data_IF_009456944338
#
_entry.id   IF_009456944338
#
_cell.length_a   1.000
_cell.length_b   1.000
_cell.length_c   1.000
_cell.angle_alpha   90.00
_cell.angle_beta   90.00
_cell.angle_gamma   90.00
#
_symmetry.space_group_name_H-M   'P 1'
#
loop_
_entity.id
_entity.type
_entity.pdbx_description
1 polymer ?
#
# COMPACT_ATOMS: atom_id res chain seq x y z
N UNK A 1 -21.83 -13.16 1.99
CA UNK A 1 -20.51 -12.95 1.58
C UNK A 1 -19.61 -13.05 2.56
N UNK A 2 -18.88 -13.98 2.64
CA UNK A 2 -17.82 -14.80 3.50
C UNK A 2 -16.83 -13.00 3.24
N UNK A 3 -16.52 -12.51 4.86
CA UNK A 3 -15.63 -11.82 4.65
C UNK A 3 -14.12 -12.50 4.30
N UNK A 4 -13.33 -11.99 2.96
CA UNK A 4 -11.96 -12.28 2.47
C UNK A 4 -10.84 -11.40 3.60
N UNK A 5 -11.14 -12.91 4.48
CA UNK A 5 -10.03 -12.66 5.70
C UNK A 5 -8.78 -13.22 5.37
N UNK A 6 -7.66 -11.89 5.27
CA UNK A 6 -6.38 -12.48 4.75
C UNK A 6 -5.62 -12.61 6.53
N UNK A 7 -6.55 -12.41 7.61
CA UNK A 7 -5.93 -12.82 8.82
C UNK A 7 -5.20 -14.53 8.70
N UNK A 8 -5.81 -15.27 7.84
CA UNK A 8 -5.34 -16.48 7.88
C UNK A 8 -4.69 -17.01 6.43
N UNK A 9 -3.59 -17.00 6.58
CA UNK A 9 -2.69 -17.54 5.22
C UNK A 9 -1.51 -18.85 5.34
N UNK A 10 -1.29 -19.34 4.57
CA UNK A 10 -0.08 -20.52 4.53
C UNK A 10 1.11 -19.88 5.18
N UNK A 11 2.08 -20.48 5.37
CA UNK A 11 3.52 -19.68 5.07
C UNK A 11 3.30 -19.61 3.55
N UNK A 12 4.16 -18.09 3.38
CA UNK A 12 4.67 -18.03 2.15
C UNK A 12 5.77 -19.24 1.87
N UNK A 13 5.66 -19.21 0.12
CA UNK A 13 6.32 -20.36 -1.11
C UNK A 13 7.35 -19.38 -1.46
N UNK A 14 8.48 -20.13 -1.67
CA UNK A 14 9.20 -19.83 -2.28
C UNK A 14 9.68 -20.16 -3.77
N UNK A 15 9.26 -19.46 -4.85
CA UNK A 15 8.85 -19.74 -6.04
C UNK A 15 10.35 -19.11 -6.96
N UNK A 16 11.20 -18.38 -6.34
CA UNK A 16 12.61 -17.97 -7.22
C UNK A 16 12.28 -17.06 -8.45
N UNK A 17 11.03 -16.58 -8.99
CA UNK A 17 11.52 -15.43 -9.36
C UNK A 17 9.82 -14.54 -9.28
N UNK A 18 10.17 -13.20 -8.93
CA UNK A 18 8.74 -12.39 -8.61
C UNK A 18 8.43 -12.07 -10.37
N UNK A 19 7.16 -11.80 -10.31
CA UNK A 19 6.33 -11.82 -11.73
C UNK A 19 6.52 -10.09 -11.91
N UNK A 20 6.44 -9.32 -11.40
CA UNK A 20 6.63 -8.07 -11.68
C UNK A 20 7.87 -7.49 -10.91
N UNK A 21 8.74 -7.30 -12.24
CA UNK A 21 9.91 -6.68 -11.96
C UNK A 21 9.79 -5.05 -12.30
N UNK A 22 10.19 -4.33 -11.18
CA UNK A 22 9.94 -3.02 -11.08
C UNK A 22 11.86 -2.23 -11.43
N UNK A 23 11.97 -1.30 -12.20
CA UNK A 23 13.37 -1.08 -11.84
C UNK A 23 13.96 -0.54 -10.91
N UNK A 24 13.04 0.08 -10.28
CA UNK A 24 13.71 1.13 -8.64
C UNK A 24 14.14 0.24 -8.00
N UNK A 25 13.92 -0.71 -7.07
CA UNK A 25 14.72 -1.25 -5.96
C UNK A 25 15.46 -2.64 -6.56
N UNK A 26 15.03 -3.33 -7.95
CA UNK A 26 15.24 -4.18 -7.99
C UNK A 26 16.81 -4.77 -7.86
N UNK A 27 17.65 -3.55 -8.70
CA UNK A 27 19.34 -3.62 -9.01
C UNK A 27 19.20 -3.46 -7.62
N UNK A 28 19.94 -2.46 -6.45
CA UNK A 28 19.98 -2.53 -5.39
C UNK A 28 19.87 -3.22 -4.49
N UNK A 29 18.33 -3.77 -4.62
CA UNK A 29 18.20 -5.56 -3.59
C UNK A 29 18.98 -6.95 -4.02
N UNK A 30 19.46 -6.50 -5.63
CA UNK A 30 20.45 -8.12 -6.07
C UNK A 30 21.39 -7.93 -6.26
N UNK A 31 22.01 -6.79 -5.55
CA UNK A 31 23.42 -6.27 -5.15
C UNK A 31 23.55 -6.31 -4.00
N UNK A 32 22.64 -6.14 -2.99
CA UNK A 32 23.21 -6.39 -1.59
C UNK A 32 23.08 -7.85 -1.51
N UNK A 33 22.04 -8.75 -1.44
CA UNK A 33 21.78 -10.15 -1.80
C UNK A 33 22.54 -10.80 -2.29
N UNK A 34 23.29 -9.90 -3.44
CA UNK A 34 25.03 -10.96 -3.97
C UNK A 34 26.32 -10.32 -3.35
N UNK A 35 26.39 -9.49 -2.81
CA UNK A 35 27.30 -9.20 -1.49
C UNK A 35 27.44 -10.04 -0.66
N UNK A 36 25.98 -9.88 0.38
CA UNK A 36 25.68 -11.01 1.61
C UNK A 36 26.21 -12.39 1.14
N UNK A 37 26.35 -13.09 0.10
CA UNK A 37 26.42 -14.41 -0.55
C UNK A 37 27.80 -14.53 -1.34
N UNK A 38 28.90 -13.62 -0.88
CA UNK A 38 29.85 -13.37 -1.53
C UNK A 38 30.55 -15.18 -0.72
N UNK A 39 31.27 -15.67 -1.77
CA UNK A 39 31.70 -16.88 -1.59
C UNK A 39 31.02 -17.89 -1.71
N UNK A 40 29.71 -17.99 -2.37
CA UNK A 40 29.13 -19.04 -2.70
C UNK A 40 28.82 -19.29 -4.04
N UNK A 41 29.03 -20.57 -4.68
CA UNK A 41 29.21 -20.92 -5.69
C UNK A 41 28.34 -21.59 -6.33
N UNK A 42 27.45 -21.54 -7.06
CA UNK A 42 26.79 -20.63 -7.57
C UNK A 42 26.51 -19.43 -6.58
N UNK A 43 25.84 -18.21 -6.63
CA UNK A 43 25.44 -17.15 -5.35
C UNK A 43 24.28 -17.59 -6.09
N UNK A 44 23.67 -17.88 -4.86
CA UNK A 44 21.87 -17.71 -5.02
C UNK A 44 21.20 -16.97 -5.39
N UNK A 45 20.34 -17.38 -6.22
CA UNK A 45 18.99 -15.82 -6.49
C UNK A 45 18.76 -15.87 -5.35
N UNK A 46 18.35 -14.47 -5.53
CA UNK A 46 17.60 -13.67 -4.40
C UNK A 46 15.89 -14.49 -3.84
N UNK A 47 15.42 -15.07 -3.05
CA UNK A 47 14.51 -15.77 -2.88
C UNK A 47 12.95 -14.98 -2.98
N UNK A 48 12.33 -15.02 -3.78
CA UNK A 48 11.14 -14.51 -3.89
C UNK A 48 9.23 -15.50 -3.34
N UNK A 49 8.93 -15.07 -2.33
CA UNK A 49 8.00 -15.66 -1.61
C UNK A 49 6.48 -15.00 -1.65
N UNK A 50 5.95 -15.77 -2.05
CA UNK A 50 4.49 -15.38 -2.46
C UNK A 50 3.37 -16.14 -1.14
N UNK A 51 2.44 -14.49 -0.67
CA UNK A 51 1.80 -15.14 0.10
C UNK A 51 0.30 -15.89 -0.32
N UNK A 52 -0.28 -16.62 0.17
CA UNK A 52 -1.65 -18.09 -0.32
C UNK A 52 -2.43 -17.68 1.25
N UNK A 53 -3.82 -17.02 0.71
CA UNK A 53 -4.80 -17.44 1.66
C UNK A 53 -4.95 -18.84 1.59
N UNK A 54 -5.66 -19.35 3.28
CA UNK A 54 -5.86 -20.87 3.43
C UNK A 54 -7.24 -21.25 2.75
N UNK A 55 -7.90 -20.20 2.65
CA UNK A 55 -9.75 -20.17 2.67
C UNK A 55 -9.94 -20.67 1.04
N UNK A 56 -9.10 -19.35 0.81
CA UNK A 56 -9.51 -19.30 -0.91
C UNK A 56 -8.29 -19.64 -2.20
N UNK A 57 -8.33 -19.32 -3.64
CA UNK A 57 -7.04 -19.23 -4.46
C UNK A 57 -7.22 -17.59 -5.11
N UNK A 58 -6.07 -16.78 -4.78
CA UNK A 58 -6.07 -15.85 -5.40
C UNK A 58 -5.61 -16.12 -6.83
N UNK A 59 -7.09 -14.95 -7.72
CA UNK A 59 -6.21 -14.87 -8.59
C UNK A 59 -5.40 -14.05 -9.44
N UNK A 60 -4.28 -14.85 -10.00
CA UNK A 60 -2.93 -14.14 -10.76
C UNK A 60 -3.33 -12.64 -11.41
N UNK A 61 -2.65 -11.75 -11.13
CA UNK A 61 -2.56 -10.82 -12.12
C UNK A 61 -2.78 -10.60 -13.52
N UNK A 62 -3.36 -10.42 -13.72
CA UNK A 62 -3.26 -10.64 -15.50
C UNK A 62 -4.36 -8.94 -16.03
N UNK A 63 -3.21 -8.44 -17.20
CA UNK A 63 -2.73 -7.31 -17.36
C UNK A 63 -4.17 -7.38 -18.76
N UNK A 64 -4.11 -7.97 -19.76
CA UNK A 64 -5.71 -7.85 -20.15
C UNK A 64 -6.81 -7.95 -19.45
N UNK A 65 -7.00 -8.63 -18.13
CA UNK A 65 -8.25 -8.99 -17.66
C UNK A 65 -8.19 -7.79 -16.67
N UNK A 66 -7.46 -7.20 -16.25
CA UNK A 66 -7.77 -5.89 -15.32
C UNK A 66 -7.85 -4.50 -16.20
N UNK A 67 -7.60 -5.04 -17.24
CA UNK A 67 -8.01 -3.34 -18.65
C UNK A 67 -9.38 -4.23 -18.80
N UNK A 68 -10.02 -5.24 -18.71
CA UNK A 68 -10.90 -5.61 -19.14
C UNK A 68 -12.14 -5.37 -18.01
N UNK A 69 -11.89 -5.68 -16.72
CA UNK A 69 -12.60 -5.23 -15.58
C UNK A 69 -12.54 -3.63 -15.16
N UNK A 70 -12.03 -2.70 -15.54
CA UNK A 70 -11.80 -1.46 -15.15
C UNK A 70 -12.08 -0.99 -16.22
N UNK A 71 -12.54 -1.53 -17.35
CA UNK A 71 -13.11 -0.96 -18.94
C UNK A 71 -14.37 0.10 -18.41
N UNK A 72 -14.37 1.40 -18.58
CA UNK A 72 -15.44 2.24 -18.56
C UNK A 72 -15.69 3.15 -17.12
N UNK A 73 -14.58 2.04 -16.38
CA UNK A 73 -14.22 3.30 -14.88
C UNK A 73 -13.93 4.72 -15.51
N UNK A 74 -14.35 5.61 -14.24
CA UNK A 74 -13.22 6.50 -14.13
C UNK A 74 -11.75 6.40 -14.12
N UNK A 75 -11.24 5.58 -12.91
CA UNK A 75 -9.71 6.05 -12.78
C UNK A 75 -10.03 5.27 -11.25
N UNK A 76 -8.51 5.01 -10.98
CA UNK A 76 -8.24 4.53 -9.64
C UNK A 76 -7.11 5.97 -8.86
N UNK A 77 -7.72 6.19 -8.00
CA UNK A 77 -7.00 7.20 -6.93
C UNK A 77 -6.21 6.14 -6.05
N UNK A 78 -5.38 6.93 -5.39
CA UNK A 78 -4.50 6.41 -4.37
C UNK A 78 -4.19 7.96 -3.28
N UNK A 79 -4.54 7.25 -1.88
CA UNK A 79 -4.10 8.98 -1.14
C UNK A 79 -3.48 8.01 -0.08
N UNK A 80 -2.66 8.24 0.38
CA UNK A 80 -1.55 7.70 1.31
C UNK A 80 0.06 7.96 1.48
N UNK A 81 0.76 7.08 2.22
CA UNK A 81 1.98 7.27 2.50
C UNK A 81 2.97 6.91 1.39
N UNK A 82 4.33 6.81 1.79
CA UNK A 82 5.38 6.26 0.70
C UNK A 82 5.25 4.71 0.30
N UNK A 83 4.57 4.30 1.02
CA UNK A 83 4.46 2.35 0.88
C UNK A 83 3.26 2.64 -0.04
N UNK A 84 2.39 3.34 0.13
CA UNK A 84 1.65 3.52 -0.95
C UNK A 84 2.22 3.68 -2.30
N UNK A 85 2.84 4.76 -2.24
CA UNK A 85 4.32 5.22 -3.61
C UNK A 85 3.93 3.63 -4.23
N UNK A 86 5.17 3.05 -3.13
CA UNK A 86 5.31 1.74 -4.10
C UNK A 86 4.39 0.56 -4.11
N UNK A 87 3.38 0.62 -3.89
CA UNK A 87 2.42 -0.10 -4.60
C UNK A 87 1.90 0.11 -5.82
N UNK A 88 1.65 1.56 -5.87
CA UNK A 88 1.86 2.20 -7.61
C UNK A 88 2.96 1.98 -7.85
N UNK A 89 4.25 1.57 -8.43
CA UNK A 89 5.55 1.76 -8.63
C UNK A 89 4.91 0.12 -9.02
N UNK A 90 4.72 -0.45 -8.22
CA UNK A 90 4.17 -1.77 -8.69
C UNK A 90 3.33 -2.32 -9.57
N UNK A 91 2.25 -1.46 -9.31
CA UNK A 91 0.62 -1.77 -10.40
C UNK A 91 0.89 -0.89 -11.42
N UNK A 92 1.69 -0.02 -11.77
CA UNK A 92 2.33 0.56 -13.36
C UNK A 92 2.84 -0.09 -13.68
N UNK A 93 4.03 -0.90 -13.09
CA UNK A 93 4.81 -2.27 -13.47
C UNK A 93 3.80 -3.62 -14.40
N UNK A 94 2.90 -3.54 -13.46
CA UNK A 94 1.78 -4.77 -14.36
C UNK A 94 1.22 -4.49 -15.25
N UNK A 95 1.10 -3.63 -14.82
CA UNK A 95 0.08 -2.71 -15.98
C UNK A 95 1.16 -2.12 -17.60
N UNK A 96 2.41 -2.06 -17.27
CA UNK A 96 2.83 -1.62 -18.27
C UNK A 96 2.52 0.14 -18.33
N UNK A 97 1.78 0.84 -17.08
CA UNK A 97 1.44 2.32 -17.34
C UNK A 97 2.51 3.39 -17.54
N UNK A 98 1.68 4.14 -18.00
CA UNK A 98 2.72 5.30 -19.20
C UNK A 98 2.73 6.63 -18.04
N UNK A 99 3.88 6.75 -17.29
CA UNK A 99 3.73 8.50 -16.39
C UNK A 99 2.93 9.42 -17.44
N UNK A 100 2.01 10.26 -16.91
CA UNK A 100 1.39 11.37 -17.57
C UNK A 100 2.25 12.97 -16.63
N UNK A 101 3.13 13.55 -17.71
CA UNK A 101 3.79 14.82 -17.01
C UNK A 101 2.70 15.66 -16.44
N UNK A 102 2.27 16.21 -15.46
CA UNK A 102 1.64 17.65 -15.05
C UNK A 102 2.18 17.98 -15.01
N UNK A 103 2.14 19.79 -15.42
CA UNK A 103 3.06 20.75 -15.39
C UNK A 103 2.43 21.71 -13.88
N UNK A 104 1.15 21.27 -13.70
CA UNK A 104 0.91 22.23 -12.59
C UNK A 104 -0.09 21.66 -11.26
N UNK A 105 0.26 20.21 -11.73
CA UNK A 105 -0.33 19.42 -10.34
C UNK A 105 0.51 18.40 -9.68
N UNK A 106 1.23 18.81 -8.53
CA UNK A 106 1.90 17.57 -7.20
C UNK A 106 0.99 16.43 -7.31
N UNK A 107 0.27 15.90 -8.21
CA UNK A 107 0.12 13.78 -8.16
C UNK A 107 0.92 13.43 -8.74
N UNK A 108 1.35 12.47 -8.74
CA UNK A 108 1.73 11.39 -9.79
C UNK A 108 0.37 10.58 -10.72
N UNK A 109 0.48 10.69 -11.88
CA UNK A 109 -0.40 10.45 -13.12
C UNK A 109 0.20 8.91 -13.97
N UNK A 110 -0.77 8.22 -14.06
CA UNK A 110 -0.29 6.81 -14.97
C UNK A 110 -1.41 7.32 -15.96
N UNK A 111 -0.92 6.33 -17.23
CA UNK A 111 -2.15 5.70 -18.39
C UNK A 111 -2.09 4.64 -18.05
N UNK A 112 -3.08 3.23 -18.14
CA UNK A 112 -2.84 2.22 -18.73
C UNK A 112 -3.72 1.69 -19.53
N UNK A 113 -3.99 0.38 -20.11
CA UNK A 113 -5.02 0.01 -20.64
C UNK A 113 -5.32 0.75 -22.33
N UNK A 114 -4.23 0.65 -22.61
CA UNK A 114 -4.06 1.88 -23.96
C UNK A 114 -4.78 3.52 -24.16
N UNK A 115 -4.76 3.94 -22.74
CA UNK A 115 -4.96 5.14 -22.16
C UNK A 115 -6.52 5.11 -21.51
N UNK A 116 -7.22 3.99 -21.51
CA UNK A 116 -8.40 3.76 -21.23
C UNK A 116 -8.34 4.42 -19.72
N UNK A 117 -7.53 3.55 -19.02
CA UNK A 117 -7.52 3.52 -17.68
C UNK A 117 -6.53 4.63 -17.03
N UNK A 118 -6.82 5.69 -16.06
CA UNK A 118 -5.99 6.52 -15.88
C UNK A 118 -5.63 6.13 -14.06
N UNK A 119 -4.51 6.28 -13.28
CA UNK A 119 -4.39 5.85 -11.94
C UNK A 119 -3.41 7.07 -11.70
N UNK A 120 -3.73 7.30 -10.48
CA UNK A 120 -3.32 8.84 -9.79
C UNK A 120 -2.34 8.79 -8.37
N UNK A 121 -1.62 9.17 -8.07
CA UNK A 121 -1.36 9.40 -6.35
C UNK A 121 -1.25 10.68 -5.69
N UNK A 122 -1.26 10.70 -4.72
CA UNK A 122 -1.38 11.84 -3.55
C UNK A 122 -0.96 10.86 -2.78
N UNK A 123 0.47 11.74 -2.64
CA UNK A 123 1.30 11.59 -1.69
C UNK A 123 0.32 12.49 0.11
N UNK A 124 0.12 11.60 0.64
CA UNK A 124 -0.98 12.12 2.19
C UNK A 124 -0.80 11.14 2.56
N UNK A 125 0.25 11.23 3.61
CA UNK A 125 1.20 10.65 4.93
C UNK A 125 -0.45 9.92 6.05
N UNK A 126 -0.95 11.11 5.80
CA UNK A 126 -1.60 11.37 7.25
C UNK A 126 -3.24 11.21 6.61
N UNK A 127 -3.57 11.23 6.06
CA UNK A 127 -4.99 10.43 5.04
C UNK A 127 -5.76 12.25 5.69
N UNK A 128 -5.60 13.43 5.67
CA UNK A 128 -5.92 14.74 5.73
C UNK A 128 -6.78 14.61 5.00
N UNK A 129 -8.16 15.62 4.71
CA UNK A 129 -8.92 15.87 4.21
C UNK A 129 -9.90 17.00 4.36
N UNK A 130 -9.28 17.68 5.20
CA UNK A 130 -9.48 19.38 5.60
C UNK A 130 -8.85 20.29 4.28
N UNK A 131 -10.13 20.83 3.87
CA UNK A 131 -10.06 22.00 3.17
C UNK A 131 -9.46 23.01 3.04
N UNK A 132 -9.14 23.82 4.71
CA UNK A 132 -8.51 24.54 4.98
C UNK A 132 -7.00 24.47 4.40
N UNK A 133 -6.83 24.80 3.58
CA UNK A 133 -5.24 24.85 2.78
C UNK A 133 -4.86 26.03 3.10
N UNK A 134 -3.64 25.98 3.86
CA UNK A 134 -2.85 27.44 4.18
C UNK A 134 -2.67 27.52 5.62
N UNK A 135 -3.87 27.12 6.46
CA UNK A 135 -3.95 28.10 7.88
C UNK A 135 -3.62 26.79 8.74
N UNK A 136 -3.89 25.95 8.63
CA UNK A 136 -3.49 24.70 9.55
C UNK A 136 -2.40 24.28 10.06
N UNK A 137 -1.69 24.53 11.19
CA UNK A 137 -0.29 24.45 11.16
C UNK A 137 0.17 22.53 11.53
N UNK A 138 -0.39 21.71 10.99
CA UNK A 138 -0.15 20.36 11.17
C UNK A 138 0.51 19.64 10.59
N UNK A 139 0.76 20.76 9.32
CA UNK A 139 2.52 19.80 8.26
C UNK A 139 3.62 21.09 8.66
N UNK A 140 3.60 21.60 9.67
CA UNK A 140 4.64 22.39 10.07
C UNK A 140 5.31 21.92 11.31
N UNK A 141 5.42 20.43 11.38
CA UNK A 141 6.90 19.89 11.70
C UNK A 141 7.87 20.37 11.02
N UNK A 142 9.22 20.53 11.76
CA UNK A 142 10.31 20.86 11.40
C UNK A 142 10.98 20.00 9.71
N UNK A 143 10.03 18.73 10.11
CA UNK A 143 10.81 17.52 9.29
C UNK A 143 9.82 17.21 8.70
N UNK A 144 8.37 17.67 8.24
CA UNK A 144 7.70 17.37 7.35
C UNK A 144 7.21 17.98 6.05
N UNK A 145 7.70 17.54 4.88
CA UNK A 145 7.29 18.02 3.62
C UNK A 145 5.80 18.20 3.53
N UNK A 146 5.66 19.50 2.69
CA UNK A 146 4.36 20.19 2.50
C UNK A 146 3.76 18.70 1.47
N UNK A 147 4.99 18.13 0.46
CA UNK A 147 4.31 16.73 -0.34
C UNK A 147 3.33 15.81 0.22
N UNK A 148 3.75 15.32 1.77
CA UNK A 148 3.18 14.56 2.04
C UNK A 148 2.07 15.08 2.61
N UNK A 149 1.32 16.05 2.83
CA UNK A 149 0.13 16.63 3.25
C UNK A 149 -1.31 16.90 1.94
N UNK A 150 -0.75 16.32 0.94
CA UNK A 150 -1.52 16.69 -0.24
C UNK A 150 -3.40 16.02 -0.52
N UNK A 151 -3.76 17.42 -0.25
CA UNK A 151 -5.20 17.31 -0.36
C UNK A 151 -5.94 17.42 -2.09
N UNK A 152 -7.03 16.42 -1.90
CA UNK A 152 -7.64 16.22 -3.20
C UNK A 152 -8.84 15.84 -3.76
N UNK A 153 -9.17 16.09 -2.75
CA UNK A 153 -11.00 16.12 -2.76
C UNK A 153 -11.86 17.03 -4.15
N UNK A 154 -11.16 17.92 -4.62
CA UNK A 154 -11.21 18.29 -5.78
C UNK A 154 -11.18 17.54 -7.19
N UNK A 155 -10.70 16.80 -6.93
CA UNK A 155 -10.24 15.77 -7.76
C UNK A 155 -10.76 14.44 -7.91
N UNK A 156 -11.67 13.94 -6.93
CA UNK A 156 -12.15 12.90 -6.35
C UNK A 156 -13.34 12.79 -7.30
N UNK A 157 -14.28 13.92 -7.83
CA UNK A 157 -14.96 13.51 -8.99
C UNK A 157 -14.69 12.59 -10.02
N UNK A 158 -12.88 12.80 -10.52
CA UNK A 158 -12.49 12.46 -11.36
C UNK A 158 -12.47 10.27 -11.79
N UNK A 159 -12.02 9.97 -10.68
CA UNK A 159 -11.69 8.63 -10.09
C UNK A 159 -12.94 8.35 -9.34
N UNK A 160 -13.42 6.95 -9.72
CA UNK A 160 -14.77 6.11 -8.91
C UNK A 160 -14.50 5.21 -8.28
N UNK A 161 -13.15 5.22 -8.15
CA UNK A 161 -12.28 4.01 -7.17
C UNK A 161 -11.33 4.44 -6.27
N UNK A 162 -11.29 4.44 -5.23
CA UNK A 162 -10.28 5.31 -4.38
C UNK A 162 -9.95 4.05 -3.40
N UNK A 163 -8.56 4.03 -3.31
CA UNK A 163 -7.74 3.39 -2.09
C UNK A 163 -7.04 4.35 -1.22
N UNK A 164 -6.91 4.36 0.14
CA UNK A 164 -6.25 5.25 1.09
C UNK A 164 -5.88 4.84 2.29
N UNK A 165 -4.79 4.78 2.87
CA UNK A 165 -3.62 4.56 3.96
C UNK A 165 -3.63 5.83 4.88
N UNK A 166 -3.29 5.67 5.80
CA UNK A 166 -3.07 6.43 6.69
C UNK A 166 -1.80 5.78 7.85
N UNK A 167 -0.44 6.03 8.56
CA UNK A 167 0.27 5.45 9.66
C UNK A 167 1.56 5.06 9.52
N UNK A 168 2.21 4.97 8.55
CA UNK A 168 3.91 4.54 8.65
C UNK A 168 4.49 5.77 9.67
N UNK A 169 3.99 6.76 9.00
CA UNK A 169 4.46 7.90 10.10
C UNK A 169 4.52 8.47 11.55
N UNK A 170 5.22 8.65 12.28
CA UNK A 170 4.89 9.55 13.71
C UNK A 170 3.57 10.40 13.37
N UNK A 171 2.62 10.63 14.56
CA UNK A 171 1.32 11.23 14.71
C UNK A 171 1.66 12.09 15.79
N UNK A 172 2.08 13.48 15.63
CA UNK A 172 1.96 14.54 16.86
C UNK A 172 0.59 14.35 17.59
N UNK A 173 0.38 13.88 19.00
CA UNK A 173 -0.69 13.66 19.79
C UNK A 173 -0.77 12.32 20.06
N UNK A 174 0.22 11.29 19.37
CA UNK A 174 0.11 9.91 19.10
C UNK A 174 -1.21 9.24 18.70
N UNK A 175 -1.67 8.06 19.09
CA UNK A 175 -2.82 7.35 18.72
C UNK A 175 -4.41 7.88 18.66
N UNK A 176 -4.32 9.02 19.52
CA UNK A 176 -5.65 9.28 19.82
C UNK A 176 -5.57 10.59 18.87
N UNK A 177 -4.81 11.24 18.99
CA UNK A 177 -4.76 12.29 17.27
C UNK A 177 -4.84 12.07 15.82
N UNK A 178 -4.23 10.80 16.14
CA UNK A 178 -4.32 9.76 14.92
C UNK A 178 -6.12 9.31 14.31
N UNK A 179 -6.79 8.61 15.49
CA UNK A 179 -8.06 8.38 15.90
C UNK A 179 -8.62 9.11 15.50
N UNK A 180 -8.88 10.43 15.78
CA UNK A 180 -9.42 11.46 15.93
C UNK A 180 -9.81 12.10 14.52
N UNK A 181 -8.30 12.07 13.86
CA UNK A 181 -8.13 12.35 12.28
C UNK A 181 -8.52 11.60 11.48
N UNK A 182 -8.56 10.57 12.10
CA UNK A 182 -8.98 9.63 10.76
C UNK A 182 -10.72 9.27 10.85
N UNK A 183 -11.02 9.19 11.75
CA UNK A 183 -12.94 9.27 11.92
C UNK A 183 -12.78 10.24 11.08
N UNK A 184 -12.17 11.73 10.81
CA UNK A 184 -12.64 12.66 10.04
C UNK A 184 -12.70 12.69 8.65
N UNK A 185 -11.34 11.71 8.43
CA UNK A 185 -11.07 11.59 7.48
C UNK A 185 -12.15 10.29 6.48
N UNK A 186 -12.82 9.37 7.30
CA UNK A 186 -13.27 8.06 7.09
C UNK A 186 -15.05 8.67 6.56
N UNK A 187 -15.30 9.42 7.63
CA UNK A 187 -16.43 10.44 7.48
C UNK A 187 -16.56 10.85 6.46
N UNK A 188 -15.56 11.90 5.66
CA UNK A 188 -15.76 12.91 4.99
C UNK A 188 -15.36 12.24 3.74
N UNK A 189 -14.08 10.96 3.35
CA UNK A 189 -14.21 10.46 1.96
C UNK A 189 -15.19 9.43 1.66
N UNK A 190 -15.72 8.64 2.74
CA UNK A 190 -16.92 7.75 2.46
C UNK A 190 -18.23 8.51 1.92
N UNK A 191 -18.40 9.96 2.34
CA UNK A 191 -19.64 10.82 2.13
C UNK A 191 -18.86 11.45 1.05
N UNK A 192 -17.89 11.71 0.32
CA UNK A 192 -17.61 12.29 -0.84
C UNK A 192 -17.56 11.36 -1.97
N UNK A 193 -17.38 10.21 -1.77
CA UNK A 193 -17.54 9.02 -2.92
C UNK A 193 -19.00 8.79 -3.15
N UNK A 194 -19.79 8.40 -2.38
CA UNK A 194 -20.99 8.34 -2.23
C UNK A 194 -21.83 9.46 -2.91
N UNK A 195 -21.50 10.48 -2.50
CA UNK A 195 -22.17 11.86 -3.12
C UNK A 195 -22.30 11.90 -4.77
N UNK A 196 -20.87 11.72 -4.87
CA UNK A 196 -20.09 12.22 -6.47
C UNK A 196 -19.80 10.89 -7.69
N UNK A 197 -20.59 9.27 -6.90
CA UNK A 197 -20.01 8.42 -7.67
C UNK A 197 -21.41 7.35 -7.32
N UNK A 198 -22.21 7.30 -6.49
CA UNK A 198 -23.41 6.40 -5.89
C UNK A 198 -23.19 5.18 -5.84
N UNK A 199 -23.81 4.45 -6.38
CA UNK A 199 -23.50 2.70 -6.41
C UNK A 199 -21.75 2.54 -6.95
N UNK A 200 -21.77 3.44 -8.08
CA UNK A 200 -20.24 3.05 -8.07
C UNK A 200 -18.88 3.13 -7.53
N UNK A 201 -19.28 3.63 -6.57
CA UNK A 201 -17.86 4.47 -5.88
C UNK A 201 -17.31 2.87 -5.12
N UNK A 202 -16.46 2.84 -5.21
CA UNK A 202 -15.41 2.03 -4.98
C UNK A 202 -14.22 2.14 -3.98
N UNK A 203 -14.50 1.88 -2.59
CA UNK A 203 -13.55 2.65 -1.55
C UNK A 203 -12.82 1.56 -0.85
N UNK A 204 -11.59 1.49 -1.12
CA UNK A 204 -10.48 0.64 -0.54
C UNK A 204 -9.71 1.03 0.50
N UNK A 205 -9.86 0.88 1.50
CA UNK A 205 -8.77 0.99 2.97
C UNK A 205 -7.53 -0.19 3.19
N UNK A 206 -6.25 0.56 2.81
CA UNK A 206 -5.57 -0.45 3.02
C UNK A 206 -4.65 -0.19 4.62
N UNK A 207 -4.41 -1.32 4.99
CA UNK A 207 -4.11 -1.19 6.34
C UNK A 207 -2.60 -0.98 6.69
N UNK A 208 -1.85 -0.57 7.21
CA UNK A 208 -0.33 0.14 7.27
C UNK A 208 1.18 -1.51 8.03
N UNK A 209 1.52 -1.40 7.70
CA UNK A 209 2.63 -2.36 8.05
C UNK A 209 3.65 -1.73 8.56
N UNK A 210 4.05 -1.90 9.83
CA UNK A 210 5.91 -1.53 10.49
C UNK A 210 6.96 -1.48 9.88
N UNK A 211 7.87 -1.03 10.07
CA UNK A 211 9.25 -1.61 9.70
C UNK A 211 9.67 -2.25 10.54
N UNK A 212 11.17 -3.00 10.00
CA UNK A 212 12.22 -4.06 10.89
C UNK A 212 12.93 -3.09 11.45
N UNK A 213 13.57 -3.05 12.93
CA UNK A 213 14.98 -2.11 13.27
C UNK A 213 16.01 -3.00 13.01
N UNK A 214 16.30 -4.16 12.77
CA UNK A 214 17.10 -4.94 12.86
C UNK A 214 17.25 -5.71 11.49
N UNK A 215 16.67 -5.78 10.84
CA UNK A 215 16.67 -5.74 9.15
C UNK A 215 17.78 -5.70 8.27
N UNK A 216 18.63 -4.44 8.83
CA UNK A 216 19.40 -3.56 8.67
C UNK A 216 20.48 -4.32 8.21
N UNK A 217 21.50 -5.13 8.95
CA UNK A 217 22.57 -6.06 9.30
C UNK A 217 22.49 -7.14 8.07
N UNK A 218 21.63 -7.72 7.57
CA UNK A 218 22.27 -8.97 6.46
C UNK A 218 20.21 -8.85 6.36
N UNK A 219 20.12 -9.31 4.62
CA UNK A 219 18.58 -9.91 4.40
C UNK A 219 18.45 -11.52 5.19
N UNK A 220 17.20 -11.40 5.66
CA UNK A 220 16.85 -13.21 5.65
C UNK A 220 16.63 -13.78 4.74
N UNK A 221 16.93 -14.94 4.58
CA UNK A 221 16.49 -16.22 3.27
C UNK A 221 14.84 -15.97 2.93
N UNK A 222 14.33 -15.91 4.42
CA UNK A 222 13.01 -15.76 4.20
C UNK A 222 11.87 -15.32 4.88
N UNK A 223 10.80 -15.48 5.29
CA UNK A 223 9.59 -15.10 6.24
C UNK A 223 10.05 -15.00 8.11
N UNK A 224 9.97 -13.97 8.71
CA UNK A 224 9.70 -15.03 9.83
C UNK A 224 8.40 -14.90 10.34
N UNK A 225 8.84 -15.70 11.77
CA UNK A 225 7.07 -16.07 12.15
C UNK A 225 6.98 -14.79 13.08
N UNK A 226 5.94 -14.42 13.62
CA UNK A 226 5.53 -13.44 14.21
C UNK A 226 6.21 -13.16 15.37
N UNK A 227 6.11 -13.55 16.49
CA UNK A 227 7.47 -13.05 17.64
C UNK A 227 8.13 -12.44 17.07
N UNK A 228 9.42 -13.11 16.02
CA UNK A 228 10.32 -12.87 15.77
C UNK A 228 10.36 -11.12 14.60
N UNK A 229 8.54 -11.12 14.34
CA UNK A 229 8.40 -10.01 13.17
C UNK A 229 8.39 -9.12 14.57
N UNK A 230 7.49 -9.21 15.42
CA UNK A 230 7.08 -8.09 16.74
C UNK A 230 8.64 -7.70 17.37
N UNK A 231 9.41 -8.87 17.26
CA UNK A 231 10.67 -8.25 18.26
C UNK A 231 11.37 -7.12 17.18
N UNK A 232 11.54 -7.79 16.50
CA UNK A 232 12.08 -6.51 15.08
C UNK A 232 11.52 -5.15 15.31
N UNK A 233 10.36 -5.60 14.70
CA UNK A 233 9.13 -3.85 15.15
C UNK A 233 9.91 -3.13 16.41
N UNK A 234 9.57 -3.87 17.51
CA UNK A 234 10.01 -2.86 19.01
C UNK A 234 11.55 -2.34 18.94
N UNK A 235 12.30 -2.53 18.28
CA UNK A 235 13.82 -2.42 18.04
C UNK A 235 13.69 -1.40 16.72
N UNK A 236 12.88 -0.87 16.16
CA UNK A 236 12.44 -0.01 15.16
C UNK A 236 13.21 1.36 15.60
N UNK A 237 13.58 2.75 15.02
CA UNK A 237 13.78 3.55 15.04
C UNK A 237 12.66 4.71 15.98
N UNK A 238 12.69 4.68 17.40
CA UNK A 238 11.91 5.19 18.16
C UNK A 238 10.72 6.26 17.74
N UNK A 239 11.63 7.30 16.82
CA UNK A 239 11.14 8.42 16.19
C UNK A 239 10.43 8.31 15.12
N UNK A 240 9.85 7.19 14.45
CA UNK A 240 8.78 6.43 13.90
C UNK A 240 7.60 6.08 14.63
N UNK A 241 7.86 5.43 15.90
CA UNK A 241 7.06 4.86 16.28
C UNK A 241 5.52 3.94 15.92
N UNK A 242 7.13 2.96 15.74
CA UNK A 242 6.23 1.57 14.73
C UNK A 242 6.02 0.87 15.96
N UNK A 243 5.79 0.61 16.72
CA UNK A 243 5.03 -0.50 17.72
C UNK A 243 3.64 -0.13 17.79
N UNK A 244 2.81 1.61 17.16
CA UNK A 244 1.74 1.91 17.54
C UNK A 244 0.94 1.56 16.05
N UNK A 245 1.84 1.21 15.56
CA UNK A 245 1.08 1.18 13.89
C UNK A 245 0.29 -0.12 14.14
N UNK A 246 -0.02 -0.64 14.73
CA UNK A 246 -1.24 -1.84 15.49
C UNK A 246 -2.58 -1.17 15.54
N UNK A 247 -2.26 -0.29 17.02
CA UNK A 247 -3.60 -0.11 17.37
C UNK A 247 -4.01 1.38 16.67
N UNK A 248 -2.86 2.18 15.83
CA UNK A 248 -3.26 2.96 14.87
C UNK A 248 -4.56 2.20 13.19
N UNK A 249 -3.45 0.92 13.04
CA UNK A 249 -4.40 0.16 11.90
C UNK A 249 -6.07 -0.27 12.42
N UNK A 250 -6.53 -0.66 14.20
CA UNK A 250 -7.58 -0.46 14.87
C UNK A 250 -8.56 0.20 14.80
N UNK A 251 -7.99 1.46 14.59
CA UNK A 251 -8.75 2.87 14.60
C UNK A 251 -8.69 3.00 13.18
N UNK A 252 -7.88 2.91 12.29
CA UNK A 252 -8.50 3.09 10.64
C UNK A 252 -9.57 1.62 10.35
N UNK A 253 -9.14 0.76 10.83
CA UNK A 253 -10.55 -0.08 10.24
C UNK A 253 -11.68 0.04 10.77
N UNK A 254 -11.82 0.59 12.48
CA UNK A 254 -12.90 0.89 13.25
C UNK A 254 -13.70 2.27 12.25
N UNK A 255 -12.83 3.30 12.48
CA UNK A 255 -12.99 4.63 11.25
C UNK A 255 -13.75 4.11 9.84
N UNK A 256 -13.19 3.35 9.20
CA UNK A 256 -14.03 3.05 7.78
C UNK A 256 -15.22 2.18 7.65
N UNK A 257 -15.21 1.23 8.79
CA UNK A 257 -16.53 0.20 9.45
C UNK A 257 -17.71 1.48 9.51
N UNK A 258 -17.64 2.09 10.36
CA UNK A 258 -18.35 2.87 10.98
C UNK A 258 -19.38 3.49 9.81
N UNK A 259 -18.64 3.84 8.87
CA UNK A 259 -19.13 4.81 7.65
C UNK A 259 -19.73 3.84 6.86
N UNK A 260 -19.60 2.71 6.57
CA UNK A 260 -20.09 1.47 5.70
C UNK A 260 -19.76 1.90 4.29
N UNK A 261 -19.50 0.21 3.65
CA UNK A 261 -19.14 0.76 2.24
C UNK A 261 -17.82 0.59 2.01
N UNK A 262 -16.69 0.59 2.68
CA UNK A 262 -15.66 0.00 2.57
C UNK A 262 -15.07 -1.47 2.40
N UNK A 263 -13.78 -1.75 1.36
CA UNK A 263 -13.63 -2.98 1.46
C UNK A 263 -11.89 -2.97 2.01
N UNK A 264 -11.42 -4.20 3.38
CA UNK A 264 -10.19 -3.96 3.72
C UNK A 264 -9.46 -4.77 2.57
N UNK A 265 -8.21 -4.04 2.62
CA UNK A 265 -6.87 -4.53 2.15
C UNK A 265 -5.66 -4.80 3.42
N UNK A 266 -5.63 -5.96 3.62
CA UNK A 266 -5.09 -6.11 4.88
C UNK A 266 -3.54 -7.04 3.86
N UNK A 267 -2.98 -5.39 4.09
CA UNK A 267 -1.10 -5.08 3.95
C UNK A 267 -0.34 -5.74 5.30
N UNK A 268 -0.78 -5.36 6.19
CA UNK A 268 -0.13 -5.79 7.23
C UNK A 268 0.04 -7.31 8.09
N UNK A 269 -0.85 -7.89 7.99
CA UNK A 269 -0.78 -9.72 8.18
C UNK A 269 -0.10 -10.38 7.25
N UNK A 270 0.03 -10.69 6.43
CA UNK A 270 1.22 -11.16 5.42
C UNK A 270 2.58 -10.54 5.39
N UNK A 271 1.99 -9.26 5.65
CA UNK A 271 3.58 -8.11 5.21
C UNK A 271 4.58 -7.93 6.71
N UNK A 272 3.93 -8.27 7.34
CA UNK A 272 4.87 -7.76 8.83
C UNK A 272 5.79 -9.37 9.04
N UNK A 273 5.54 -10.40 8.58
CA UNK A 273 6.30 -11.88 8.51
C UNK A 273 7.89 -10.96 7.64
N UNK A 274 7.38 -9.96 6.57
CA UNK A 274 8.72 -10.08 5.58
C UNK A 274 9.54 -9.11 5.65
N UNK A 275 10.29 -9.58 7.08
CA UNK A 275 11.50 -8.68 7.29
C UNK A 275 12.41 -9.11 5.89
N UNK A 276 12.87 -10.10 5.72
CA UNK A 276 13.49 -10.62 4.32
C UNK A 276 13.87 -9.37 3.37
N UNK A 277 12.93 -8.83 3.06
CA UNK A 277 12.60 -8.28 1.70
C UNK A 277 12.86 -6.57 2.02
N UNK A 278 13.64 -5.99 2.62
CA UNK A 278 14.18 -4.44 2.89
C UNK A 278 14.52 -3.91 1.96
N UNK A 279 14.61 -3.00 1.19
CA UNK A 279 14.97 -2.28 -0.25
C UNK A 279 16.31 -1.72 0.52
N UNK A 280 16.67 -1.82 1.68
CA UNK A 280 18.51 -0.86 2.12
C UNK A 280 18.62 -1.22 3.20
N UNK A 281 20.05 -1.39 3.38
CA UNK A 281 20.37 -1.62 4.68
C UNK A 281 20.43 -0.38 5.88
N UNK A 282 19.43 0.36 5.17
CA UNK A 282 19.22 1.80 6.30
C UNK A 282 17.66 2.61 6.25
N UNK A 283 17.01 1.45 5.39
CA UNK A 283 16.11 1.73 5.39
C UNK A 283 15.23 0.24 5.43
N UNK A 284 14.25 0.28 6.72
CA UNK A 284 13.52 -0.71 7.05
C UNK A 284 12.37 -1.11 7.01
N UNK A 285 11.60 0.20 6.31
CA UNK A 285 10.32 0.62 5.96
C UNK A 285 9.91 -0.15 4.39
N UNK A 286 10.40 0.45 3.65
CA UNK A 286 10.34 0.05 2.19
C UNK A 286 10.99 -1.37 1.87
N UNK A 287 10.42 -1.71 0.40
CA UNK A 287 10.62 -3.16 0.27
C UNK A 287 11.11 -3.22 -1.39
N UNK A 288 12.06 -4.12 -1.69
CA UNK A 288 12.41 -4.82 -2.72
C UNK A 288 11.15 -5.08 -3.44
N UNK A 289 11.33 -4.80 -5.00
CA UNK A 289 10.58 -4.53 -5.71
C UNK A 289 11.11 -5.41 -7.12
N UNK A 290 10.55 -6.56 -7.49
CA UNK A 290 9.57 -7.35 -6.59
C UNK A 290 9.65 -7.82 -5.16
N UNK A 291 8.57 -7.76 -4.77
CA UNK A 291 8.99 -8.25 -3.25
C UNK A 291 7.78 -8.82 -2.61
N UNK A 292 7.33 -8.37 -1.47
CA UNK A 292 5.65 -8.22 -0.70
C UNK A 292 4.88 -7.24 -0.95
N UNK A 293 5.63 -6.39 -1.49
CA UNK A 293 4.31 -5.18 -2.16
C UNK A 293 3.29 -6.06 -3.64
N UNK A 294 4.17 -6.99 -4.17
CA UNK A 294 3.00 -7.50 -5.24
C UNK A 294 2.11 -8.49 -4.37
N UNK A 295 2.53 -8.52 -3.48
CA UNK A 295 0.89 -9.10 -2.55
C UNK A 295 0.11 -8.49 -2.59
N UNK A 296 -0.04 -6.65 -2.24
CA UNK A 296 -0.83 -6.14 -1.96
C UNK A 296 -1.59 -5.47 -3.62
N UNK A 297 -1.30 -6.04 -4.46
CA UNK A 297 -1.13 -5.57 -5.71
C UNK A 297 -2.17 -6.46 -6.36
N UNK A 298 -2.27 -7.90 -6.09
CA UNK A 298 -2.66 -9.22 -6.13
C UNK A 298 -3.99 -9.14 -5.54
N UNK A 299 -3.88 -8.50 -4.07
CA UNK A 299 -5.32 -8.50 -3.34
C UNK A 299 -5.99 -7.45 -4.20
N UNK A 300 -5.38 -6.10 -4.31
CA UNK A 300 -6.18 -4.82 -5.13
C UNK A 300 -7.16 -5.52 -6.12
N UNK A 301 -6.04 -6.52 -7.07
CA UNK A 301 -6.93 -6.80 -8.31
C UNK A 301 -7.99 -7.60 -7.95
N UNK A 302 -8.19 -8.65 -7.04
CA UNK A 302 -9.16 -9.87 -7.14
C UNK A 302 -10.04 -8.71 -6.11
N UNK A 303 -9.84 -7.66 -5.18
CA UNK A 303 -10.88 -6.90 -4.74
C UNK A 303 -11.84 -6.09 -6.04
N UNK A 304 -10.82 -6.14 -7.09
CA UNK A 304 -11.69 -5.43 -8.34
C UNK A 304 -12.57 -6.18 -9.02
N UNK A 305 -11.54 -7.42 -8.86
CA UNK A 305 -12.68 -8.47 -9.96
C UNK A 305 -13.84 -8.85 -9.52
N UNK A 306 -13.88 -8.77 -7.76
CA UNK A 306 -15.09 -9.20 -6.94
C UNK A 306 -16.12 -8.12 -7.27
N UNK A 307 -15.95 -6.87 -6.96
CA UNK A 307 -16.22 -5.75 -6.81
C UNK A 307 -17.43 -5.37 -8.16
N UNK A 308 -16.48 -5.13 -8.97
CA UNK A 308 -16.65 -4.71 -10.54
C UNK A 308 -18.08 -5.61 -11.23
N UNK A 309 -17.50 -7.24 -11.03
CA UNK A 309 -18.63 -8.24 -11.21
C UNK A 309 -19.47 -8.12 -10.75
N UNK A 310 -19.77 -7.91 -9.53
CA UNK A 310 -20.92 -7.80 -8.64
C UNK A 310 -21.79 -6.29 -9.27
N UNK A 311 -21.59 -6.00 -9.61
CA UNK A 311 -22.15 -4.41 -10.57
C UNK A 311 -22.62 -4.81 -11.73
N UNK A 312 -21.90 -5.64 -12.54
CA UNK A 312 -22.75 -6.29 -13.77
C UNK A 312 -23.92 -7.36 -13.57
N UNK A 313 -24.40 -7.47 -12.50
CA UNK A 313 -25.13 -8.60 -12.15
C UNK A 313 -26.07 -8.16 -11.67
#
# INVERSE_FOLDING_TARGET
MERVHGRHGRSPTNTGSGPFVTGRTAEGCGKRWAAEHEGEEPVPPMPYWKWEPSACRLEEVDEAKFCRVMKGRKGLLFAGDSLTGEMIDTLRAVLRATRVKHVKLKMDTYTACDGELTLSWYRNDYLDTRLDGFDTPRCEEPDISISQCMTYDATLSQYDTLLVNAGAHRQLGGVEAYGSMIKTAAESLTASMRRLHGDSAILVVRNTVPGHGESFDRMFTGPVNLDTALDLVEKGPPEFEWTTIRDKNTLLEEAFDATHGRTLLDAYSPTILRADSHASATDGLHYCLPGPIDHWVVLLYNILLEKVNSDNK
#
